data_IF_705317509542
#
_entry.id   IF_705317509542
#
_cell.length_a   1.000
_cell.length_b   1.000
_cell.length_c   1.000
_cell.angle_alpha   90.00
_cell.angle_beta   90.00
_cell.angle_gamma   90.00
#
_symmetry.space_group_name_H-M   'P 1'
#
loop_
_entity.id
_entity.type
_entity.pdbx_description
1 polymer ?
#
# COMPACT_ATOMS: atom_id res chain seq x y z
N UNK A 1 -2.32 9.59 -21.53
CA UNK A 1 -1.19 9.51 -20.07
C UNK A 1 -2.78 9.30 -19.22
N UNK A 2 -1.44 8.32 -17.82
CA UNK A 2 -2.25 7.69 -17.06
C UNK A 2 -2.88 8.53 -16.24
N UNK A 3 -4.16 8.31 -15.68
CA UNK A 3 -5.00 9.20 -14.56
C UNK A 3 -3.67 8.81 -13.17
N UNK A 4 -3.53 10.06 -12.47
CA UNK A 4 -3.40 9.75 -11.69
C UNK A 4 -3.81 9.81 -9.94
N UNK A 5 -4.71 8.62 -10.47
CA UNK A 5 -5.16 7.55 -9.33
C UNK A 5 -4.48 7.13 -8.42
N UNK A 6 -4.85 6.97 -7.01
CA UNK A 6 -3.91 6.55 -6.29
C UNK A 6 -4.84 6.00 -4.58
N UNK A 7 -4.65 4.71 -4.25
CA UNK A 7 -5.39 4.35 -3.25
C UNK A 7 -5.56 5.01 -1.79
N UNK A 8 -6.13 4.78 -1.22
CA UNK A 8 -6.72 5.70 -0.08
C UNK A 8 -5.42 5.64 1.11
N UNK A 9 -5.69 6.25 1.75
CA UNK A 9 -4.59 5.65 2.85
C UNK A 9 -4.35 5.21 3.82
N UNK A 10 -6.46 5.00 4.24
CA UNK A 10 -6.83 4.02 4.99
C UNK A 10 -6.00 2.25 3.96
N UNK A 11 -6.18 2.20 3.23
CA UNK A 11 -5.85 1.04 2.15
C UNK A 11 -3.97 0.90 2.18
N UNK A 12 -3.57 1.64 1.63
CA UNK A 12 -2.34 1.92 2.49
C UNK A 12 -1.87 1.58 4.14
N UNK A 13 -2.24 1.87 5.15
CA UNK A 13 -2.39 1.28 6.33
C UNK A 13 -2.36 -0.28 6.34
N UNK A 14 -3.43 -0.46 6.17
CA UNK A 14 -4.10 -2.44 5.84
C UNK A 14 -3.20 -2.79 4.97
N UNK A 15 -2.18 -2.36 3.98
CA UNK A 15 -1.48 -3.29 3.06
C UNK A 15 -0.29 -3.24 4.46
N UNK A 16 0.11 -2.47 4.92
CA UNK A 16 1.56 -2.19 5.80
C UNK A 16 1.18 -3.55 6.60
N UNK A 17 0.20 -3.74 6.97
CA UNK A 17 -0.25 -4.80 8.10
C UNK A 17 0.03 -5.77 7.74
N UNK A 18 -0.69 -6.13 6.67
CA UNK A 18 -0.90 -7.57 5.63
C UNK A 18 0.39 -7.96 5.06
N UNK A 19 1.43 -7.15 4.69
CA UNK A 19 3.24 -6.89 4.80
C UNK A 19 4.21 -7.31 5.59
N UNK A 20 3.65 -6.57 7.48
CA UNK A 20 4.35 -6.89 8.52
C UNK A 20 3.71 -8.45 9.02
N UNK A 21 2.69 -9.11 8.52
CA UNK A 21 2.18 -10.32 9.16
C UNK A 21 2.66 -11.64 9.06
N UNK A 22 3.53 -12.40 9.79
CA UNK A 22 3.67 -13.64 10.09
C UNK A 22 2.76 -14.33 9.14
N UNK A 23 1.75 -14.98 8.90
CA UNK A 23 0.71 -15.82 8.66
C UNK A 23 0.42 -14.95 6.82
N UNK A 24 0.64 -13.99 6.43
CA UNK A 24 -0.10 -13.56 5.36
C UNK A 24 1.01 -14.20 4.20
N UNK A 25 -0.05 -15.37 3.25
CA UNK A 25 0.33 -15.48 2.10
C UNK A 25 1.17 -14.96 1.52
N UNK A 26 1.83 -15.65 0.48
CA UNK A 26 2.85 -14.61 -0.58
C UNK A 26 2.06 -13.59 -1.91
N UNK A 27 0.86 -14.77 -2.34
CA UNK A 27 0.10 -13.90 -2.76
C UNK A 27 -0.49 -12.61 -2.32
N UNK A 28 -0.93 -12.78 -0.79
CA UNK A 28 -1.85 -11.35 0.02
C UNK A 28 -0.44 -10.38 0.44
N UNK A 29 0.74 -10.64 0.26
CA UNK A 29 2.14 -9.85 0.34
C UNK A 29 2.20 -9.12 -0.88
N UNK A 30 2.29 -9.85 -2.44
CA UNK A 30 2.07 -9.32 -3.50
C UNK A 30 1.10 -8.54 -3.79
N UNK A 31 0.15 -8.44 -2.88
CA UNK A 31 -1.22 -7.84 -3.51
C UNK A 31 -1.02 -6.21 -2.53
N UNK A 32 -0.69 -6.33 -1.37
CA UNK A 32 -0.75 -5.29 -0.61
C UNK A 32 0.81 -4.34 -0.84
N UNK A 33 2.04 -5.04 -1.28
CA UNK A 33 3.20 -4.37 -1.58
C UNK A 33 2.32 -3.82 -3.25
N UNK A 34 1.95 -4.21 -3.96
CA UNK A 34 1.37 -3.42 -5.09
C UNK A 34 0.18 -2.06 -4.78
N UNK A 35 -0.48 -2.32 -3.73
CA UNK A 35 -1.47 -1.23 -3.35
C UNK A 35 -0.44 0.18 -2.50
N UNK A 36 0.43 -0.62 -1.93
CA UNK A 36 1.23 0.43 -1.59
C UNK A 36 2.17 1.39 -2.51
N UNK A 37 2.77 1.17 -3.66
CA UNK A 37 3.11 1.90 -4.40
C UNK A 37 1.95 2.50 -5.28
N UNK A 38 0.97 2.31 -4.98
CA UNK A 38 -0.06 2.93 -5.73
C UNK A 38 -0.45 3.95 -4.77
N UNK A 39 -0.09 4.03 -3.17
CA UNK A 39 -0.52 5.05 -1.90
C UNK A 39 -0.04 6.40 -2.68
N UNK A 40 -0.69 7.44 -2.10
CA UNK A 40 0.06 9.03 -2.01
C UNK A 40 0.88 8.65 -0.80
N UNK A 41 2.14 9.76 -1.30
CA UNK A 41 3.39 9.97 -0.46
C UNK A 41 2.78 10.33 0.62
N UNK A 42 3.79 10.12 1.25
CA UNK A 42 3.48 10.96 2.99
C UNK A 42 4.25 12.38 3.09
N UNK A 43 3.35 13.35 2.86
CA UNK A 43 4.03 14.60 3.21
C UNK A 43 5.13 14.89 3.79
N UNK A 44 6.17 14.70 3.47
CA UNK A 44 7.42 15.65 4.14
C UNK A 44 6.75 16.85 5.05
N UNK A 45 7.31 16.74 6.37
CA UNK A 45 7.28 17.93 6.62
C UNK A 45 8.71 18.75 6.43
N UNK A 46 8.56 19.99 6.25
CA UNK A 46 9.78 20.29 6.49
C UNK A 46 9.90 20.83 7.45
#
# INVERSE_FOLDING_TARGET
MAKNERTSKSIASKASKVLADPKSSKAMKSIAASALTQAPNKRKRK
#
